data_IF_539167528016
#
_entry.id   IF_539167528016
#
_cell.length_a   1.000
_cell.length_b   1.000
_cell.length_c   1.000
_cell.angle_alpha   90.00
_cell.angle_beta   90.00
_cell.angle_gamma   90.00
#
_symmetry.space_group_name_H-M   'P 1'
#
loop_
_entity.id
_entity.type
_entity.pdbx_description
1 polymer ?
#
# COMPACT_ATOMS: atom_id res chain seq x y z
N UNK A 1 -7.84 -71.32 -41.80
CA UNK A 1 -9.08 -70.01 -42.29
C UNK A 1 -8.17 -69.09 -41.97
N UNK A 2 -7.29 -68.21 -42.95
CA UNK A 2 -8.19 -66.73 -43.08
C UNK A 2 -7.64 -65.68 -42.18
N UNK A 3 -6.74 -65.29 -42.37
CA UNK A 3 -6.11 -63.84 -42.51
C UNK A 3 -6.22 -62.87 -41.77
N UNK A 4 -5.29 -61.97 -41.35
CA UNK A 4 -4.22 -61.32 -42.34
C UNK A 4 -2.92 -60.83 -41.46
N UNK A 5 -1.68 -61.09 -42.18
CA UNK A 5 -0.29 -59.84 -41.66
C UNK A 5 -0.60 -58.66 -42.26
N UNK A 6 0.27 -58.08 -41.90
CA UNK A 6 1.36 -57.21 -42.42
C UNK A 6 1.80 -56.61 -41.34
N UNK A 7 3.40 -56.82 -41.73
CA UNK A 7 4.70 -56.24 -41.23
C UNK A 7 5.41 -55.52 -41.71
N UNK A 8 6.04 -54.43 -41.21
CA UNK A 8 6.50 -53.23 -42.23
C UNK A 8 7.03 -52.06 -40.99
N UNK A 9 8.17 -52.72 -40.42
CA UNK A 9 9.21 -51.84 -41.08
C UNK A 9 9.93 -50.31 -41.35
N UNK A 10 10.50 -49.49 -40.37
CA UNK A 10 11.01 -48.38 -40.59
C UNK A 10 11.54 -48.13 -42.25
N UNK A 11 11.45 -46.75 -42.70
CA UNK A 11 12.42 -45.54 -42.74
C UNK A 11 12.32 -44.75 -42.71
N UNK A 12 12.83 -43.99 -42.39
CA UNK A 12 13.81 -42.56 -41.99
C UNK A 12 13.21 -41.55 -43.26
N UNK A 13 12.50 -40.49 -42.42
CA UNK A 13 13.09 -39.27 -43.30
C UNK A 13 12.93 -38.15 -42.28
N UNK A 14 13.87 -36.98 -42.40
CA UNK A 14 14.45 -36.41 -41.56
C UNK A 14 13.51 -35.26 -41.13
N UNK A 15 12.98 -34.27 -40.20
CA UNK A 15 12.11 -33.34 -39.54
C UNK A 15 12.92 -32.49 -38.55
N UNK A 16 13.60 -31.95 -38.36
CA UNK A 16 14.23 -31.32 -36.77
C UNK A 16 13.48 -30.29 -35.45
N UNK A 17 12.92 -31.11 -34.44
CA UNK A 17 12.62 -30.38 -33.92
C UNK A 17 13.15 -30.60 -32.39
N UNK A 18 14.52 -30.45 -31.69
CA UNK A 18 14.98 -30.66 -30.59
C UNK A 18 14.38 -30.39 -28.62
N UNK A 19 14.60 -31.45 -28.60
CA UNK A 19 14.66 -31.21 -27.09
C UNK A 19 13.61 -30.65 -26.34
N UNK A 20 12.86 -31.66 -25.59
CA UNK A 20 12.46 -30.80 -24.17
C UNK A 20 12.70 -31.93 -22.97
N UNK A 21 14.25 -31.44 -22.38
CA UNK A 21 14.41 -31.70 -21.42
C UNK A 21 15.00 -30.73 -20.17
N UNK A 22 14.63 -30.98 -19.23
CA UNK A 22 14.75 -29.87 -17.99
C UNK A 22 13.50 -28.41 -18.09
N UNK A 23 13.16 -28.95 -17.27
CA UNK A 23 12.15 -27.37 -16.87
C UNK A 23 12.49 -27.22 -15.66
N UNK A 24 13.60 -25.95 -15.60
CA UNK A 24 14.19 -25.37 -14.52
C UNK A 24 13.02 -23.81 -15.03
N UNK A 25 13.16 -23.72 -13.32
CA UNK A 25 12.47 -22.56 -12.33
C UNK A 25 12.45 -21.24 -13.12
N UNK A 26 12.12 -20.94 -14.87
CA UNK A 26 12.41 -19.33 -15.22
C UNK A 26 11.33 -19.23 -16.49
N UNK A 27 10.09 -20.32 -16.11
CA UNK A 27 8.95 -20.05 -17.04
C UNK A 27 7.83 -19.20 -16.51
N UNK A 28 8.12 -17.92 -15.03
CA UNK A 28 7.23 -17.45 -14.20
C UNK A 28 7.10 -15.99 -15.28
N UNK A 29 8.33 -15.82 -15.33
CA UNK A 29 8.96 -14.08 -15.54
C UNK A 29 8.54 -14.20 -17.54
N UNK A 30 8.27 -14.85 -17.73
CA UNK A 30 7.71 -15.34 -19.35
C UNK A 30 6.24 -14.72 -19.91
N UNK A 31 5.58 -14.90 -19.16
CA UNK A 31 3.60 -14.10 -19.10
C UNK A 31 3.77 -12.79 -19.01
N UNK A 32 4.85 -11.94 -18.84
CA UNK A 32 3.79 -10.53 -18.23
C UNK A 32 4.57 -9.74 -19.34
N UNK A 33 4.99 -10.38 -20.78
CA UNK A 33 5.24 -9.47 -22.13
C UNK A 33 4.19 -9.10 -22.74
N UNK A 34 2.75 -9.49 -22.59
CA UNK A 34 1.79 -9.40 -23.32
C UNK A 34 0.46 -8.20 -22.76
N UNK A 35 0.57 -7.89 -21.23
CA UNK A 35 -0.66 -6.52 -21.27
C UNK A 35 -0.23 -5.41 -21.41
N UNK A 36 -0.90 -5.12 -22.05
CA UNK A 36 -0.61 -3.56 -22.80
C UNK A 36 -1.06 -2.57 -21.82
N UNK A 37 -1.28 -2.69 -20.61
CA UNK A 37 -1.12 -1.99 -19.32
C UNK A 37 -1.62 -2.22 -18.03
N UNK A 38 -1.04 -2.40 -16.83
CA UNK A 38 -1.02 -3.12 -15.78
C UNK A 38 -2.51 -3.04 -15.06
N UNK A 39 -2.93 -3.72 -14.36
CA UNK A 39 -4.34 -4.05 -13.88
C UNK A 39 -4.30 -2.70 -12.83
N UNK A 40 -5.44 -2.36 -12.41
CA UNK A 40 -5.51 -0.86 -11.82
C UNK A 40 -5.34 -1.07 -10.58
N UNK A 41 -4.75 -0.15 -9.83
CA UNK A 41 -3.95 -0.36 -8.33
C UNK A 41 -5.01 -0.48 -7.63
N UNK A 42 -5.19 -1.71 -6.82
CA UNK A 42 -6.03 -2.18 -5.60
C UNK A 42 -5.38 -1.16 -4.73
N UNK A 43 -4.48 -1.27 -4.42
CA UNK A 43 -4.33 -0.36 -3.06
C UNK A 43 -3.34 0.69 -3.06
N UNK A 44 -3.51 1.91 -3.15
CA UNK A 44 -2.92 2.90 -3.15
C UNK A 44 -2.24 3.74 -1.43
N UNK A 45 -1.14 3.86 -1.59
CA UNK A 45 -0.52 4.00 0.06
C UNK A 45 0.44 5.30 -0.47
N UNK A 46 -0.34 6.38 0.32
CA UNK A 46 0.75 7.55 0.35
C UNK A 46 1.11 7.46 1.18
N UNK A 47 2.76 7.29 1.07
CA UNK A 47 3.84 7.81 2.34
C UNK A 47 4.00 8.93 2.97
N UNK A 48 4.12 8.88 3.98
CA UNK A 48 4.81 10.25 4.52
C UNK A 48 6.22 10.29 4.71
N UNK A 49 6.77 11.56 4.85
CA UNK A 49 7.88 12.00 4.84
C UNK A 49 9.26 11.11 5.18
N UNK A 50 8.91 10.48 6.21
CA UNK A 50 9.34 9.56 6.94
C UNK A 50 9.22 7.73 6.41
N UNK A 51 8.56 7.70 5.72
CA UNK A 51 8.44 6.24 5.12
C UNK A 51 9.34 5.69 4.50
N UNK A 52 10.13 4.93 4.40
CA UNK A 52 11.02 4.54 3.30
C UNK A 52 10.89 3.81 2.40
N UNK A 53 11.01 2.87 1.09
CA UNK A 53 10.19 1.85 0.63
C UNK A 53 10.35 0.32 1.44
N UNK A 54 11.58 0.04 1.89
CA UNK A 54 11.81 -0.94 2.77
C UNK A 54 10.67 -0.93 3.89
N UNK A 55 9.80 0.31 4.28
CA UNK A 55 9.41 0.44 5.19
C UNK A 55 7.76 -0.42 4.51
N UNK A 56 7.65 0.15 3.48
CA UNK A 56 6.27 -0.17 2.68
C UNK A 56 5.93 -1.37 2.62
N UNK A 57 7.40 -2.11 2.12
CA UNK A 57 7.15 -3.46 1.79
C UNK A 57 7.39 -4.22 3.02
N UNK A 58 8.15 -4.31 4.51
CA UNK A 58 7.83 -4.62 5.40
C UNK A 58 6.73 -4.68 5.90
N UNK A 59 5.92 -3.26 5.78
CA UNK A 59 4.40 -2.95 6.52
C UNK A 59 3.35 -3.39 6.14
N UNK A 60 3.50 -4.00 4.24
CA UNK A 60 2.09 -4.67 3.77
C UNK A 60 2.76 -6.16 3.74
N UNK A 61 3.82 -6.88 4.24
CA UNK A 61 4.60 -7.84 4.34
C UNK A 61 4.73 -8.48 2.77
N UNK A 62 4.73 -7.59 1.67
CA UNK A 62 4.75 -7.87 0.44
C UNK A 62 6.46 -8.09 -0.08
N UNK A 63 6.99 -8.87 -0.95
CA UNK A 63 8.22 -9.05 -1.51
C UNK A 63 8.55 -7.26 -2.14
N UNK A 64 10.19 -7.59 -2.87
CA UNK A 64 10.21 -5.60 -2.96
C UNK A 64 9.65 -6.21 -4.93
N UNK A 65 10.17 -7.84 -5.47
CA UNK A 65 9.68 -8.12 -6.60
C UNK A 65 8.49 -7.80 -6.40
N UNK A 66 6.84 -8.02 -5.98
CA UNK A 66 5.85 -7.51 -6.37
C UNK A 66 5.76 -5.66 -5.90
N UNK A 67 5.92 -5.30 -5.39
CA UNK A 67 6.00 -4.05 -5.07
C UNK A 67 6.52 -3.49 -6.25
N UNK A 68 7.70 -3.81 -6.92
CA UNK A 68 8.14 -3.07 -8.31
C UNK A 68 7.65 -3.30 -9.55
N UNK A 69 6.71 -4.60 -9.53
CA UNK A 69 5.65 -5.04 -10.43
C UNK A 69 4.69 -3.84 -9.81
N UNK A 70 4.22 -3.78 -9.17
CA UNK A 70 2.96 -3.07 -8.66
C UNK A 70 3.38 -1.36 -9.11
N UNK A 71 4.77 -1.13 -9.11
CA UNK A 71 5.42 0.20 -9.57
C UNK A 71 6.60 0.18 -10.18
N UNK A 72 6.63 -0.09 -11.77
CA UNK A 72 7.87 -0.28 -12.33
C UNK A 72 8.33 0.78 -12.41
N UNK A 73 8.02 1.72 -12.20
CA UNK A 73 8.57 3.00 -12.67
C UNK A 73 9.71 3.63 -10.94
N UNK A 74 10.25 2.26 -10.49
CA UNK A 74 10.97 2.47 -8.76
C UNK A 74 12.09 2.22 -9.10
N UNK A 75 12.47 0.86 -10.24
CA UNK A 75 13.82 0.54 -10.44
C UNK A 75 14.00 -0.47 -9.62
N UNK A 76 15.18 -1.38 -10.00
CA UNK A 76 15.18 -2.85 -9.38
C UNK A 76 15.74 -2.67 -7.89
N UNK A 77 16.28 -1.66 -7.45
CA UNK A 77 16.67 -1.58 -5.90
C UNK A 77 15.67 -0.05 -5.24
N UNK A 78 14.54 -0.10 -5.63
CA UNK A 78 13.26 1.34 -5.67
C UNK A 78 14.65 2.47 -5.49
N UNK A 79 15.16 2.86 -6.16
CA UNK A 79 15.90 4.01 -6.26
C UNK A 79 14.56 5.31 -6.92
N UNK A 80 13.72 5.07 -7.16
CA UNK A 80 12.71 5.76 -7.82
C UNK A 80 11.87 6.53 -6.80
N UNK A 81 12.12 5.64 -5.79
CA UNK A 81 11.10 5.76 -3.93
C UNK A 81 11.25 7.25 -3.65
N UNK A 82 10.00 8.04 -3.52
CA UNK A 82 10.35 9.50 -2.69
C UNK A 82 9.39 8.96 -1.88
N UNK A 83 9.35 9.47 -0.21
CA UNK A 83 8.36 9.81 0.78
C UNK A 83 7.66 10.88 0.45
N UNK A 84 6.61 10.50 0.87
CA UNK A 84 5.41 11.45 0.50
C UNK A 84 4.19 11.69 -0.77
N UNK A 85 5.15 10.75 -1.56
CA UNK A 85 4.29 10.13 -2.64
C UNK A 85 3.51 9.01 -2.58
N UNK A 86 2.52 8.76 -3.66
CA UNK A 86 1.48 7.95 -3.66
C UNK A 86 1.93 6.78 -4.51
N UNK A 87 1.81 5.18 -3.44
CA UNK A 87 2.39 3.98 -4.25
C UNK A 87 1.28 2.83 -4.61
N UNK A 88 1.66 2.01 -5.45
CA UNK A 88 1.07 1.09 -5.67
C UNK A 88 1.19 -0.28 -4.66
N UNK A 89 0.62 -0.54 -3.83
CA UNK A 89 0.63 -1.40 -2.73
C UNK A 89 0.34 -3.10 -3.19
N UNK A 90 -0.70 -3.17 -3.94
CA UNK A 90 -1.52 -3.88 -4.55
C UNK A 90 -2.16 -3.58 -6.07
N UNK A 91 -1.98 -4.51 -6.93
CA UNK A 91 -2.90 -4.22 -7.73
C UNK A 91 -4.04 -5.46 -8.02
N UNK A 92 -5.08 -5.56 -8.79
CA UNK A 92 -6.26 -6.09 -8.33
C UNK A 92 -5.64 -7.49 -9.13
N UNK A 93 -5.66 -8.85 -7.89
CA UNK A 93 -5.44 -9.51 -8.78
C UNK A 93 -6.43 -10.74 -9.81
N UNK A 94 -5.77 -10.45 -11.38
CA UNK A 94 -7.14 -11.59 -12.14
C UNK A 94 -7.50 -12.58 -11.90
N UNK A 95 -6.67 -13.51 -10.54
CA UNK A 95 -6.42 -14.51 -10.32
C UNK A 95 -7.87 -15.48 -9.67
N UNK A 96 -9.00 -14.62 -9.62
CA UNK A 96 -10.32 -15.42 -9.30
C UNK A 96 -11.46 -15.03 -9.88
N UNK A 97 -11.87 -16.08 -10.68
CA UNK A 97 -13.26 -16.05 -11.46
C UNK A 97 -14.62 -14.97 -11.24
N UNK A 98 -14.71 -14.42 -12.07
CA UNK A 98 -15.90 -13.21 -11.63
C UNK A 98 -17.18 -13.77 -11.41
N UNK A 99 -17.40 -13.17 -10.68
CA UNK A 99 -19.05 -13.35 -9.69
C UNK A 99 -20.33 -13.10 -10.54
N UNK A 100 -20.54 -14.66 -10.98
CA UNK A 100 -21.61 -15.17 -11.69
C UNK A 100 -22.84 -15.26 -11.06
N UNK A 101 -22.76 -15.05 -9.96
CA UNK A 101 -24.45 -14.59 -8.73
C UNK A 101 -24.26 -14.02 -7.78
N UNK A 102 -23.38 -12.38 -8.43
CA UNK A 102 -23.41 -11.68 -7.48
C UNK A 102 -23.17 -11.94 -6.14
N UNK A 103 -22.62 -13.14 -5.55
CA UNK A 103 -21.89 -13.50 -4.42
C UNK A 103 -20.18 -13.27 -4.04
N UNK A 104 -20.25 -12.52 -2.74
CA UNK A 104 -18.38 -12.42 -3.02
C UNK A 104 -18.56 -11.87 -1.53
N UNK A 105 -17.00 -11.43 -1.29
CA UNK A 105 -16.46 -11.81 0.12
C UNK A 105 -15.92 -12.70 1.17
N UNK A 106 -16.55 -12.64 2.12
CA UNK A 106 -16.20 -13.57 3.46
C UNK A 106 -17.13 -14.41 3.30
N UNK A 107 -18.66 -13.78 2.81
CA UNK A 107 -19.84 -14.55 2.99
C UNK A 107 -19.79 -15.87 1.49
N UNK A 108 -19.29 -15.34 0.79
CA UNK A 108 -18.76 -16.61 -0.16
C UNK A 108 -17.62 -17.33 -0.18
N UNK A 109 -16.85 -16.91 0.95
CA UNK A 109 -15.50 -17.40 0.89
C UNK A 109 -14.17 -17.41 -0.06
N UNK A 110 -14.43 -16.14 -0.06
CA UNK A 110 -13.93 -15.44 -1.41
C UNK A 110 -13.60 -16.11 -2.43
N UNK A 111 -14.33 -17.19 -3.21
CA UNK A 111 -14.32 -17.95 -4.00
C UNK A 111 -14.31 -17.31 -5.97
N UNK A 112 -15.08 -16.15 -5.85
CA UNK A 112 -15.40 -15.27 -7.05
C UNK A 112 -15.03 -13.91 -6.90
N UNK A 113 -14.64 -12.96 -7.46
CA UNK A 113 -14.06 -11.79 -7.51
C UNK A 113 -15.95 -10.74 -8.24
N UNK A 114 -16.42 -9.44 -7.96
CA UNK A 114 -16.92 -8.87 -8.24
C UNK A 114 -16.66 -7.71 -9.26
N UNK A 115 -15.43 -7.82 -9.66
CA UNK A 115 -14.21 -7.00 -10.72
C UNK A 115 -14.93 -7.61 -12.46
N UNK A 116 -15.65 -6.71 -13.01
CA UNK A 116 -16.37 -6.88 -14.36
C UNK A 116 -17.64 -7.94 -13.90
N UNK A 117 -18.12 -7.90 -13.28
CA UNK A 117 -19.34 -8.47 -13.40
C UNK A 117 -20.59 -7.93 -13.62
N UNK A 118 -21.91 -7.98 -13.89
CA UNK A 118 -23.02 -7.19 -14.41
C UNK A 118 -23.67 -6.79 -13.14
N UNK A 119 -23.14 -7.58 -11.55
CA UNK A 119 -23.95 -6.36 -10.82
C UNK A 119 -23.45 -5.37 -10.16
N UNK A 120 -22.02 -5.27 -10.50
CA UNK A 120 -20.96 -4.20 -10.28
C UNK A 120 -19.69 -4.90 -9.56
N UNK A 121 -18.51 -3.78 -9.66
CA UNK A 121 -17.40 -4.09 -9.64
C UNK A 121 -16.67 -4.19 -8.25
N UNK A 122 -17.71 -3.73 -7.00
CA UNK A 122 -17.79 -3.66 -5.59
C UNK A 122 -18.03 -4.84 -4.39
N UNK A 123 -17.55 -5.39 -3.78
CA UNK A 123 -18.16 -6.25 -2.77
C UNK A 123 -18.92 -5.58 -1.62
N UNK A 124 -20.05 -5.53 -1.39
CA UNK A 124 -20.66 -5.01 0.01
C UNK A 124 -20.33 -5.65 1.26
N UNK A 125 -20.32 -4.97 2.58
CA UNK A 125 -20.22 -5.91 3.62
C UNK A 125 -21.24 -7.08 4.04
N UNK A 126 -22.36 -7.13 2.81
CA UNK A 126 -23.25 -8.01 3.35
C UNK A 126 -23.33 -9.28 2.38
N UNK A 127 -21.76 -9.27 1.18
CA UNK A 127 -20.96 -10.36 0.72
C UNK A 127 -22.28 -10.41 -1.15
N UNK A 128 -22.43 -8.94 -1.63
CA UNK A 128 -22.90 -8.71 -2.47
C UNK A 128 -22.24 -7.92 -3.57
N UNK A 129 -22.25 -8.25 -4.76
CA UNK A 129 -21.81 -7.73 -6.04
C UNK A 129 -22.78 -6.57 -6.32
N UNK A 130 -22.08 -5.28 -6.15
CA UNK A 130 -22.29 -3.93 -6.88
C UNK A 130 -22.17 -2.79 -7.13
N UNK A 131 -22.45 -1.40 -6.79
CA UNK A 131 -21.82 -0.02 -7.65
C UNK A 131 -22.61 0.90 -6.75
N UNK A 132 -21.61 1.70 -6.53
CA UNK A 132 -21.89 3.11 -5.41
C UNK A 132 -21.53 2.99 -4.36
N UNK A 133 -21.86 3.88 -3.50
CA UNK A 133 -21.43 3.91 -2.38
C UNK A 133 -21.93 3.15 -0.75
N UNK A 134 -22.97 2.46 -0.97
CA UNK A 134 -23.07 1.19 -0.38
C UNK A 134 -22.28 -0.27 -0.62
N UNK A 135 -21.94 -0.13 -1.74
CA UNK A 135 -20.70 -1.38 -2.18
C UNK A 135 -18.93 -0.81 -2.73
N UNK A 136 -19.39 0.47 -2.79
CA UNK A 136 -17.81 0.62 -3.26
C UNK A 136 -17.51 2.00 -2.04
N UNK A 137 -18.16 2.39 -1.56
CA UNK A 137 -17.91 3.51 -0.54
C UNK A 137 -16.54 3.19 0.62
N UNK A 138 -16.11 4.18 1.34
CA UNK A 138 -15.28 3.70 2.16
C UNK A 138 -15.91 2.86 3.40
N UNK A 139 -15.33 2.04 3.84
CA UNK A 139 -15.67 1.28 4.91
C UNK A 139 -16.94 0.04 4.74
N UNK A 140 -17.74 -0.15 3.37
CA UNK A 140 -18.65 -0.22 2.66
C UNK A 140 -18.21 -1.33 1.73
N UNK A 141 -16.61 -1.76 1.59
CA UNK A 141 -16.55 -2.05 0.93
C UNK A 141 -15.43 -3.11 1.11
N UNK A 142 -15.69 -5.25 0.85
CA UNK A 142 -14.63 -5.82 1.63
C UNK A 142 -13.64 -6.45 0.12
N UNK A 143 -14.20 -6.55 -0.78
CA UNK A 143 -13.43 -6.69 -2.19
C UNK A 143 -13.73 -5.88 -3.48
N UNK A 144 -12.47 -6.12 -4.49
CA UNK A 144 -12.97 -5.39 -5.83
C UNK A 144 -12.71 -3.84 -6.04
N UNK A 145 -13.16 -3.23 -6.85
CA UNK A 145 -12.56 -1.61 -7.01
C UNK A 145 -13.06 -0.72 -5.73
N UNK A 146 -12.67 -1.00 -4.74
CA UNK A 146 -13.46 -0.17 -3.58
C UNK A 146 -12.47 0.75 -3.39
N UNK A 147 -13.05 1.85 -2.92
CA UNK A 147 -12.74 3.14 -2.45
C UNK A 147 -12.04 3.21 -1.31
N UNK A 148 -10.49 3.43 -1.25
CA UNK A 148 -9.89 3.16 -0.15
C UNK A 148 -9.24 1.52 0.14
N UNK A 149 -9.53 0.96 0.05
CA UNK A 149 -8.69 -0.43 0.15
C UNK A 149 -9.86 -1.40 0.67
N UNK A 150 -9.30 -2.31 1.26
CA UNK A 150 -9.78 -3.56 2.32
C UNK A 150 -10.33 -2.62 3.70
N UNK A 151 -11.44 -3.09 4.66
CA UNK A 151 -12.22 -2.48 5.31
C UNK A 151 -11.90 -4.15 6.73
N UNK A 152 -12.25 -3.88 7.94
CA UNK A 152 -12.09 -4.86 9.18
C UNK A 152 -13.78 -5.01 8.92
N UNK A 153 -14.50 -6.55 8.80
CA UNK A 153 -15.35 -7.01 8.79
C UNK A 153 -16.00 -7.87 9.64
N UNK A 154 -14.89 -8.01 11.11
CA UNK A 154 -15.14 -8.49 12.09
C UNK A 154 -15.03 -7.42 13.36
N UNK A 155 -14.73 -5.86 13.52
CA UNK A 155 -14.18 -5.12 14.46
C UNK A 155 -12.54 -5.46 14.69
N UNK A 156 -12.12 -6.02 14.22
CA UNK A 156 -10.61 -5.94 14.49
C UNK A 156 -9.88 -5.08 13.03
N UNK A 157 -8.55 -4.86 13.44
CA UNK A 157 -8.02 -3.77 13.05
C UNK A 157 -6.77 -3.73 12.71
N UNK A 158 -5.42 -2.68 12.36
CA UNK A 158 -4.32 -2.51 12.66
C UNK A 158 -3.24 -3.69 12.44
N UNK A 159 -2.04 -3.21 12.76
CA UNK A 159 -1.11 -4.04 12.75
C UNK A 159 -1.41 -5.55 12.73
N UNK A 160 -1.77 -6.00 13.49
CA UNK A 160 -2.12 -7.06 14.11
C UNK A 160 -3.25 -8.31 13.12
N UNK A 161 -4.03 -7.05 12.22
CA UNK A 161 -5.10 -7.73 11.35
C UNK A 161 -4.76 -6.83 9.73
N UNK A 162 -3.28 -7.27 9.31
CA UNK A 162 -3.27 -6.95 8.02
C UNK A 162 -3.27 -5.45 7.45
N UNK A 163 -2.92 -4.49 9.16
CA UNK A 163 -3.16 -2.71 8.83
C UNK A 163 -4.69 -2.64 8.52
N UNK A 164 -5.69 -4.16 8.55
CA UNK A 164 -7.61 -3.63 8.16
C UNK A 164 -7.85 -1.91 8.72
N UNK A 165 -8.04 -1.11 8.01
CA UNK A 165 -9.01 0.60 8.50
C UNK A 165 -10.51 -0.08 8.75
N UNK A 166 -10.51 0.36 10.27
CA UNK A 166 -12.30 0.33 11.00
C UNK A 166 -13.10 1.02 10.05
N UNK A 167 -14.15 0.40 9.46
CA UNK A 167 -15.26 0.64 8.64
C UNK A 167 -16.28 1.52 9.84
N UNK A 168 -17.25 2.72 9.40
CA UNK A 168 -17.70 3.38 10.72
C UNK A 168 -18.79 2.35 11.28
N UNK A 169 -19.02 1.14 10.88
CA UNK A 169 -19.98 0.65 11.65
C UNK A 169 -19.69 -0.67 13.27
N UNK A 170 -17.82 -0.73 13.01
CA UNK A 170 -17.61 -0.89 14.19
C UNK A 170 -16.93 0.49 14.93
N UNK A 171 -17.00 1.31 14.38
CA UNK A 171 -16.18 2.67 14.98
C UNK A 171 -14.73 3.31 14.37
N UNK A 172 -14.47 4.56 14.33
CA UNK A 172 -13.40 4.75 13.18
C UNK A 172 -12.33 4.85 13.40
N UNK A 173 -11.59 4.87 15.05
CA UNK A 173 -10.28 4.25 15.61
C UNK A 173 -9.89 2.93 15.45
N UNK A 174 -8.64 2.60 15.07
CA UNK A 174 -8.35 1.62 15.33
C UNK A 174 -7.32 1.25 16.90
N UNK A 175 -7.86 0.56 18.31
CA UNK A 175 -7.51 1.01 19.31
C UNK A 175 -6.23 -0.07 19.25
N UNK A 176 -5.17 0.49 20.33
CA UNK A 176 -4.16 -0.29 20.51
C UNK A 176 -3.89 -2.09 20.69
N UNK A 177 -4.87 -2.64 20.85
CA UNK A 177 -5.13 -3.70 20.75
C UNK A 177 -5.45 -4.40 19.61
N UNK A 178 -5.89 -3.30 18.48
CA UNK A 178 -6.03 -3.94 16.84
C UNK A 178 -8.10 -4.15 17.25
N UNK A 179 -8.42 -3.49 17.97
CA UNK A 179 -10.39 -3.36 17.66
C UNK A 179 -10.25 -2.17 17.38
N UNK A 180 -11.49 -1.74 16.23
CA UNK A 180 -12.32 -1.25 16.02
C UNK A 180 -13.16 -0.16 17.47
N UNK A 181 -13.45 0.74 17.31
CA UNK A 181 -13.83 1.96 18.67
C UNK A 181 -14.34 3.42 18.28
N UNK A 182 -15.24 3.89 18.92
CA UNK A 182 -14.91 5.34 18.68
C UNK A 182 -14.79 6.03 20.20
N UNK A 183 -15.10 5.48 21.13
CA UNK A 183 -14.94 5.68 22.17
C UNK A 183 -13.15 6.15 22.52
N UNK A 184 -12.61 6.65 23.86
CA UNK A 184 -11.38 6.94 24.03
C UNK A 184 -10.69 5.64 24.45
N UNK A 185 -11.10 4.74 24.93
CA UNK A 185 -10.33 3.81 24.76
C UNK A 185 -9.77 3.32 23.56
N UNK A 186 -10.63 3.24 21.97
CA UNK A 186 -9.67 3.08 20.82
C UNK A 186 -9.19 3.93 20.22
N UNK A 187 -9.74 5.08 20.80
CA UNK A 187 -8.91 6.76 20.22
C UNK A 187 -8.22 7.25 20.83
N UNK A 188 -7.69 6.98 22.30
CA UNK A 188 -6.63 7.90 22.62
C UNK A 188 -5.45 6.93 22.31
N UNK A 189 -4.66 6.64 23.62
CA UNK A 189 -2.96 6.02 24.02
C UNK A 189 -3.10 4.55 23.49
N UNK A 190 -2.37 5.21 22.67
CA UNK A 190 -2.13 3.49 21.71
C UNK A 190 -3.40 3.37 20.45
N UNK A 191 -3.87 4.31 20.14
CA UNK A 191 -4.35 4.43 18.68
C UNK A 191 -3.24 3.99 17.59
N UNK A 192 -3.63 2.83 16.56
CA UNK A 192 -2.65 2.83 15.59
C UNK A 192 -3.53 3.36 14.27
N UNK A 193 -4.46 3.84 14.17
CA UNK A 193 -5.47 4.09 12.65
C UNK A 193 -6.59 5.06 13.01
N UNK A 194 -7.18 5.93 11.91
CA UNK A 194 -7.87 6.60 12.71
C UNK A 194 -8.19 8.37 12.88
N UNK A 195 -9.35 8.90 13.56
CA UNK A 195 -9.75 9.64 14.28
C UNK A 195 -8.84 9.69 15.60
N UNK A 196 -7.45 9.17 16.08
CA UNK A 196 -6.90 8.87 17.26
C UNK A 196 -6.65 10.36 17.73
N UNK A 197 -7.11 10.34 19.16
CA UNK A 197 -6.91 11.72 20.09
C UNK A 197 -5.65 11.04 20.93
N UNK A 198 -4.69 12.74 20.64
CA UNK A 198 -3.51 13.04 20.78
C UNK A 198 -4.13 13.45 22.50
N UNK A 199 -2.93 12.54 23.24
CA UNK A 199 -2.89 12.13 24.85
C UNK A 199 -2.80 14.24 25.17
N UNK A 200 -5.06 14.76 25.25
CA UNK A 200 -4.45 15.94 26.34
C UNK A 200 -3.82 15.94 27.06
N UNK A 201 -2.47 15.68 27.63
CA UNK A 201 -2.01 16.72 28.14
C UNK A 201 -2.38 18.26 29.17
N UNK A 202 -3.37 17.87 29.89
CA UNK A 202 -3.95 19.33 30.11
C UNK A 202 -2.40 20.31 31.06
N UNK A 203 -2.34 21.24 30.62
CA UNK A 203 -1.53 22.55 30.93
C UNK A 203 -1.76 23.55 30.11
N UNK A 204 -2.30 24.75 30.92
CA UNK A 204 -2.29 26.30 31.26
C UNK A 204 -2.20 27.43 29.87
N UNK A 205 -3.17 27.69 29.46
CA UNK A 205 -3.55 29.42 29.25
C UNK A 205 -1.90 30.04 28.99
N UNK A 206 -2.34 30.04 27.67
CA UNK A 206 -1.13 31.34 26.76
C UNK A 206 -1.40 32.53 26.91
N UNK A 207 -0.64 32.83 27.32
CA UNK A 207 0.11 34.60 27.01
C UNK A 207 0.62 34.49 25.70
N UNK A 208 -0.32 35.79 25.20
CA UNK A 208 0.03 36.39 23.75
C UNK A 208 1.52 36.02 23.25
N UNK A 209 1.36 35.34 21.81
CA UNK A 209 2.34 35.33 20.80
C UNK A 209 3.06 36.56 20.44
N UNK A 210 4.47 36.60 20.59
CA UNK A 210 5.29 38.03 20.09
C UNK A 210 5.46 37.14 18.65
N UNK A 211 5.33 38.16 17.57
CA UNK A 211 5.54 37.99 16.25
C UNK A 211 6.69 38.04 15.92
N UNK A 212 7.50 37.13 15.11
CA UNK A 212 8.98 36.82 14.88
C UNK A 212 9.44 37.93 13.51
N UNK A 213 9.13 39.22 13.45
CA UNK A 213 9.70 39.94 12.59
C UNK A 213 11.23 39.49 11.19
N UNK A 214 11.02 38.35 11.21
CA UNK A 214 12.68 37.76 11.03
C UNK A 214 12.87 37.40 9.28
N UNK A 215 12.94 38.32 8.65
CA UNK A 215 13.80 38.35 7.53
C UNK A 215 14.29 36.39 6.86
N UNK A 216 13.39 36.24 5.22
CA UNK A 216 13.90 35.08 4.94
C UNK A 216 15.51 34.78 4.94
N UNK A 217 15.89 33.69 5.02
CA UNK A 217 17.61 33.06 5.24
C UNK A 217 17.78 33.35 6.65
N UNK A 218 16.74 33.52 7.63
CA UNK A 218 17.79 33.58 9.76
C UNK A 218 18.32 32.78 10.22
N UNK A 219 18.81 32.22 11.05
CA UNK A 219 19.59 31.09 11.43
C UNK A 219 18.49 30.60 12.21
N UNK A 220 17.86 29.25 12.80
CA UNK A 220 16.75 29.20 13.29
C UNK A 220 17.15 29.05 15.00
N UNK A 221 16.27 29.72 15.45
CA UNK A 221 16.21 30.01 16.70
C UNK A 221 15.49 28.63 17.65
N UNK A 222 14.65 28.15 16.93
CA UNK A 222 13.66 26.77 17.31
C UNK A 222 14.28 25.16 16.96
N UNK A 223 15.25 25.46 16.40
CA UNK A 223 15.47 24.27 15.48
C UNK A 223 14.67 23.47 14.15
N UNK A 224 13.70 24.54 13.95
CA UNK A 224 13.33 24.80 12.40
C UNK A 224 14.07 24.84 11.19
N UNK A 225 13.71 24.61 10.35
CA UNK A 225 14.15 24.79 8.80
C UNK A 225 13.50 24.71 7.44
N UNK A 226 14.26 25.71 6.10
CA UNK A 226 13.42 25.48 5.44
C UNK A 226 11.62 25.43 4.99
N UNK A 227 11.09 24.90 4.33
CA UNK A 227 9.48 25.58 3.92
C UNK A 227 9.61 27.35 3.50
N UNK A 228 8.09 27.94 4.02
CA UNK A 228 7.66 28.80 3.80
C UNK A 228 8.34 30.16 4.45
N UNK A 229 9.08 29.60 5.50
CA UNK A 229 9.96 30.16 6.67
C UNK A 229 11.39 30.28 6.98
N UNK A 230 11.98 30.01 5.69
CA UNK A 230 12.89 30.44 5.65
C UNK A 230 14.20 30.64 6.19
N UNK A 231 14.07 29.71 7.79
CA UNK A 231 15.21 29.57 8.32
C UNK A 231 16.47 28.57 7.37
N UNK A 232 17.58 28.84 8.03
CA UNK A 232 18.62 27.98 7.95
C UNK A 232 19.10 27.57 9.01
N UNK A 233 20.20 26.09 9.27
CA UNK A 233 20.77 26.06 10.24
C UNK A 233 21.96 25.83 10.79
N UNK A 234 22.55 25.91 9.61
CA UNK A 234 24.45 26.91 9.92
C UNK A 234 24.26 27.94 10.65
N UNK A 235 25.12 27.86 11.59
CA UNK A 235 25.13 28.85 12.84
C UNK A 235 24.34 28.68 13.91
N UNK A 236 23.11 27.64 14.07
CA UNK A 236 21.99 27.57 15.00
C UNK A 236 23.02 26.69 16.03
N UNK A 237 21.98 26.57 17.15
CA UNK A 237 22.96 25.51 18.43
C UNK A 237 22.46 24.00 17.91
N UNK A 238 21.52 23.96 17.02
CA UNK A 238 20.76 22.43 16.83
C UNK A 238 21.85 21.82 15.83
N UNK A 239 22.46 22.77 15.24
CA UNK A 239 23.25 21.99 14.16
C UNK A 239 23.18 22.52 12.83
N UNK A 240 24.21 22.16 12.05
CA UNK A 240 24.42 23.17 10.68
C UNK A 240 23.84 22.80 9.27
N UNK A 241 23.14 21.30 9.06
CA UNK A 241 22.39 20.87 8.30
C UNK A 241 20.52 20.72 8.70
N UNK A 242 19.81 21.19 7.28
CA UNK A 242 18.52 21.06 7.19
C UNK A 242 17.94 19.69 6.67
N UNK A 243 17.76 18.66 7.58
CA UNK A 243 16.52 18.02 7.31
C UNK A 243 15.93 18.32 6.17
N UNK A 244 15.22 17.15 5.26
CA UNK A 244 13.87 17.39 4.23
C UNK A 244 12.79 17.59 5.66
N UNK A 245 12.57 17.02 6.29
CA UNK A 245 11.40 17.25 7.51
C UNK A 245 11.65 18.43 7.75
N UNK A 246 12.62 19.61 7.77
CA UNK A 246 12.61 21.00 8.41
C UNK A 246 13.17 21.04 10.06
N UNK A 247 13.94 20.24 10.09
CA UNK A 247 14.94 20.41 11.43
C UNK A 247 16.07 19.91 11.40
N UNK A 248 16.81 21.35 11.77
CA UNK A 248 18.31 21.53 12.13
C UNK A 248 18.87 20.00 12.74
N UNK A 249 19.78 20.15 12.35
CA UNK A 249 20.68 18.62 13.15
C UNK A 249 22.46 18.40 12.71
N UNK A 250 22.94 18.13 13.49
CA UNK A 250 24.79 17.42 12.71
C UNK A 250 25.28 16.10 12.59
N UNK A 251 24.07 15.06 12.43
CA UNK A 251 24.37 13.78 12.18
C UNK A 251 24.10 13.49 10.72
N UNK A 252 24.50 12.14 10.16
CA UNK A 252 24.08 11.58 8.80
C UNK A 252 22.72 12.14 8.22
N UNK A 253 21.63 11.85 9.66
CA UNK A 253 20.50 11.96 8.80
C UNK A 253 20.22 13.53 8.53
N UNK A 254 20.26 14.00 9.04
CA UNK A 254 20.27 15.69 8.48
C UNK A 254 20.98 16.28 7.63
N UNK A 255 22.51 15.74 7.71
CA UNK A 255 23.45 16.36 6.68
C UNK A 255 23.61 15.43 5.61
N UNK A 256 22.84 14.05 5.25
CA UNK A 256 22.69 13.67 4.08
C UNK A 256 22.05 14.04 2.74
N UNK A 257 22.76 14.27 1.67
CA UNK A 257 22.41 14.69 0.58
C UNK A 257 21.06 13.97 0.02
N UNK A 258 20.83 12.96 0.59
CA UNK A 258 19.48 12.24 0.29
C UNK A 258 18.50 12.86 1.11
N UNK A 259 18.66 12.99 2.43
CA UNK A 259 17.69 13.37 3.26
C UNK A 259 17.44 14.88 3.92
N UNK A 260 18.23 15.73 3.19
CA UNK A 260 18.41 16.76 3.92
C UNK A 260 19.55 17.71 2.73
N UNK A 261 19.17 19.62 3.11
CA UNK A 261 19.78 20.67 2.49
C UNK A 261 19.69 21.45 3.41
#
# INVERSE_FOLDING_TARGET
>A
MKTSSVLAIAMLIWGTIAGFHDIEADSILVFARQATSLPPCRLNYTTDVWTGCADVIAQFEITLEEFLYANPQLGEGCDGFKPGETYCVFRDSNTRPTSLDGNCGIQANYSASCVGSTFGDCCNPSGKCGKGEDFCGKGNCQEGSCEGGRYSTDGKCGREHDYLPCPPKFGLCCGGNGQCGNATAFCATGCQSGPCLEASTTSASQSPTPTPTTSPGGVSPDGTCGYNDAFVCKGSKFGSCCSAAGYCGDTEYECSQYLGW
#
